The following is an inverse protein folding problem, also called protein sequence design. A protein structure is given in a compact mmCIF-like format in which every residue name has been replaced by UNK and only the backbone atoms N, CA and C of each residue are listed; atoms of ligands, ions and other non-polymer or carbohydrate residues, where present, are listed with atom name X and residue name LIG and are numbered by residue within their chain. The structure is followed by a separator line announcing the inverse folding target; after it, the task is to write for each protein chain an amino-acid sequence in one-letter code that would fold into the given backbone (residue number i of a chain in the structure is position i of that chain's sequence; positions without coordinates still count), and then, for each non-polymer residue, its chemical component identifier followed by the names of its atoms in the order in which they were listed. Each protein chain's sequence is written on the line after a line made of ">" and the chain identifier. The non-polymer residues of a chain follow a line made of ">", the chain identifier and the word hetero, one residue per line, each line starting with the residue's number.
data_IF_619316070768
#
_entry.id   IF_619316070768
#
_cell.length_a   1.000
_cell.length_b   1.000
_cell.length_c   1.000
_cell.angle_alpha   90.00
_cell.angle_beta   90.00
_cell.angle_gamma   90.00
#
_symmetry.space_group_name_H-M   'P 1'
#
loop_
_entity.id
_entity.type
_entity.pdbx_description
1 polymer ?
#
# COMPACT_ATOMS: atom_id res chain seq x y z
N UNK A 1 0.80 -11.19 1.39
CA UNK A 1 -0.73 -12.31 0.60
C UNK A 1 -1.04 -10.88 -0.26
N UNK A 2 -1.48 -11.37 -1.17
CA UNK A 2 -2.27 -10.16 -2.07
C UNK A 2 -3.86 -9.84 -1.54
N UNK A 3 -4.00 -8.56 -1.92
CA UNK A 3 -5.18 -8.07 -1.16
C UNK A 3 -6.02 -7.31 -2.31
N UNK A 4 -6.77 -7.87 -2.56
CA UNK A 4 -7.46 -7.44 -4.00
C UNK A 4 -8.41 -5.76 -3.72
N UNK A 5 -8.47 -5.45 -4.63
CA UNK A 5 -9.69 -4.21 -4.24
C UNK A 5 -11.06 -4.49 -4.65
N UNK A 6 -11.99 -3.99 -3.67
CA UNK A 6 -13.48 -4.48 -3.29
C UNK A 6 -14.09 -3.97 -4.68
N UNK A 7 -13.43 -2.94 -5.63
CA UNK A 7 -14.23 -2.78 -6.61
C UNK A 7 -13.75 -3.09 -7.64
N UNK A 8 -12.16 -3.04 -8.02
CA UNK A 8 -12.04 -3.12 -9.33
C UNK A 8 -11.20 -4.28 -9.51
N UNK A 9 -10.99 -4.72 -10.76
CA UNK A 9 -10.26 -5.87 -10.88
C UNK A 9 -8.54 -5.54 -11.04
N UNK A 10 -7.58 -5.14 -9.94
CA UNK A 10 -6.65 -4.74 -9.16
C UNK A 10 -6.13 -5.20 -8.32
N UNK A 11 -5.06 -6.15 -7.78
CA UNK A 11 -4.58 -6.22 -6.61
C UNK A 11 -3.43 -5.42 -5.92
N UNK A 12 -2.56 -5.29 -4.81
CA UNK A 12 -1.64 -5.09 -3.96
C UNK A 12 -1.30 -6.00 -3.47
N UNK A 13 -0.02 -6.11 -3.56
CA UNK A 13 1.20 -6.86 -2.71
C UNK A 13 2.03 -6.32 -2.35
N UNK A 14 2.89 -6.31 -0.95
CA UNK A 14 4.34 -6.08 -0.51
C UNK A 14 5.42 -7.04 -1.44
N UNK A 15 6.75 -6.20 -2.30
CA UNK A 15 7.60 -7.31 -2.07
C UNK A 15 8.04 -8.03 -0.86
N UNK A 16 8.56 -8.90 -1.15
CA UNK A 16 9.32 -9.85 0.09
C UNK A 16 11.14 -9.30 0.26
N UNK A 17 11.38 -8.06 0.42
CA UNK A 17 12.56 -8.23 0.62
C UNK A 17 12.69 -8.73 1.76
N UNK A 18 14.10 -8.85 1.24
CA UNK A 18 14.97 -9.86 2.27
C UNK A 18 15.34 -8.88 3.42
N UNK A 19 15.36 -7.91 3.96
CA UNK A 19 14.92 -7.26 4.76
C UNK A 19 13.73 -6.32 4.18
N UNK A 20 13.02 -6.04 5.66
CA UNK A 20 11.22 -5.35 5.15
C UNK A 20 11.82 -3.90 5.14
N UNK A 21 12.77 -3.01 5.26
CA UNK A 21 13.34 -1.93 5.20
C UNK A 21 13.33 -1.74 3.26
N UNK A 22 13.62 -2.85 2.82
CA UNK A 22 13.43 -2.27 1.29
C UNK A 22 11.73 -2.81 0.47
N UNK A 23 10.67 -2.62 1.21
CA UNK A 23 9.96 -3.56 0.50
C UNK A 23 8.81 -2.18 0.07
N UNK A 24 8.24 -2.47 -1.41
CA UNK A 24 7.73 -2.01 -2.57
C UNK A 24 6.32 -2.49 -2.42
N UNK A 25 4.94 -1.71 -2.70
CA UNK A 25 3.91 -2.12 -2.94
C UNK A 25 3.74 -2.04 -4.45
N UNK A 26 3.00 -3.10 -4.68
CA UNK A 26 3.46 -3.86 -6.64
C UNK A 26 1.55 -3.67 -6.28
N UNK A 27 1.19 -3.37 -7.69
CA UNK A 27 -0.58 -2.63 -8.24
C UNK A 27 -0.20 -4.02 -9.11
N UNK A 28 -1.30 -5.06 -9.25
CA UNK A 28 -1.35 -5.69 -10.48
C UNK A 28 -3.28 -5.32 -10.61
N UNK A 29 -2.63 -5.77 -12.62
CA UNK A 29 -4.37 -5.00 -12.97
C UNK A 29 -4.27 -5.81 -14.36
N UNK A 30 -5.82 -6.60 -13.53
CA UNK A 30 -6.07 -7.83 -14.75
C UNK A 30 -6.82 -7.25 -15.99
N UNK A 31 -6.98 -6.44 -16.17
CA UNK A 31 -7.43 -5.96 -17.29
C UNK A 31 -6.30 -6.17 -18.71
N UNK A 32 -4.91 -5.44 -17.98
CA UNK A 32 -3.71 -5.19 -18.69
C UNK A 32 -2.82 -6.11 -18.71
N UNK A 33 -3.18 -7.07 -17.58
CA UNK A 33 -2.08 -8.17 -17.09
C UNK A 33 -0.50 -7.07 -17.25
N UNK A 34 -0.96 -6.39 -16.35
CA UNK A 34 0.22 -5.26 -16.09
C UNK A 34 0.51 -5.28 -14.64
N UNK A 35 1.87 -4.84 -14.34
CA UNK A 35 2.37 -4.80 -12.85
C UNK A 35 3.19 -3.20 -13.03
N UNK A 36 3.17 -2.42 -11.87
CA UNK A 36 3.79 -1.49 -11.79
C UNK A 36 4.21 -1.18 -9.93
N UNK A 37 5.17 -0.58 -9.46
CA UNK A 37 4.98 0.12 -8.56
C UNK A 37 4.82 0.71 -8.18
N UNK A 38 3.76 1.10 -6.92
CA UNK A 38 3.00 2.36 -6.56
C UNK A 38 3.42 3.09 -5.33
N UNK A 39 4.46 2.76 -4.65
CA UNK A 39 4.83 3.17 -3.35
C UNK A 39 6.01 2.08 -3.22
N UNK A 40 7.12 2.75 -1.78
CA UNK A 40 7.76 2.23 -0.78
C UNK A 40 6.83 2.00 0.44
N UNK A 41 7.22 0.89 0.60
CA UNK A 41 6.65 0.19 1.67
C UNK A 41 5.92 -1.26 1.71
N UNK A 42 4.86 -1.19 2.91
CA UNK A 42 4.41 -2.41 2.87
C UNK A 42 2.73 -2.48 3.53
N UNK A 43 2.59 -3.71 3.67
CA UNK A 43 1.08 -4.15 4.21
C UNK A 43 -0.01 -3.03 3.99
N UNK A 44 -0.29 -3.22 2.94
CA UNK A 44 -1.26 -2.43 1.92
C UNK A 44 -2.63 -3.13 2.53
N UNK A 45 -3.57 -1.97 2.74
CA UNK A 45 -5.04 -2.36 2.65
C UNK A 45 -5.67 -1.41 2.02
N UNK A 46 -6.70 -1.55 1.45
CA UNK A 46 -7.65 -1.05 0.37
C UNK A 46 -8.90 -0.63 1.37
N UNK A 47 -9.27 0.68 0.68
CA UNK A 47 -9.96 1.53 1.64
C UNK A 47 -11.91 0.72 1.25
N UNK A 48 -12.92 0.80 1.60
CA UNK A 48 -13.85 0.20 1.23
C UNK A 48 -14.70 0.65 -0.03
N UNK A 49 -14.38 2.12 -0.25
CA UNK A 49 -14.49 2.49 -1.77
C UNK A 49 -13.70 2.18 -2.91
N UNK A 50 -12.56 1.42 -2.22
CA UNK A 50 -11.88 1.08 -3.38
C UNK A 50 -11.04 2.22 -3.97
N UNK A 51 -10.97 3.75 -3.44
CA UNK A 51 -9.83 4.70 -4.23
C UNK A 51 -8.65 4.54 -4.17
N UNK A 52 -8.52 4.55 -2.28
CA UNK A 52 -7.36 4.61 -1.41
C UNK A 52 -6.86 2.82 -1.12
N UNK A 53 -5.18 3.13 -1.02
CA UNK A 53 -4.37 2.00 -0.33
C UNK A 53 -4.18 2.67 0.89
N UNK A 54 -4.22 2.33 2.05
CA UNK A 54 -3.42 2.41 3.19
C UNK A 54 -2.53 1.78 3.01
N UNK A 55 -1.43 1.98 3.83
CA UNK A 55 0.04 1.20 4.00
C UNK A 55 1.20 1.71 4.73
N UNK A 56 2.08 1.06 5.46
CA UNK A 56 3.33 1.70 6.18
C UNK A 56 4.38 1.89 5.12
N UNK A 57 4.90 2.92 5.10
CA UNK A 57 5.74 3.39 4.73
C UNK A 57 7.84 2.64 5.53
N UNK A 58 7.88 2.32 5.26
CA UNK A 58 9.07 1.74 6.11
C UNK A 58 10.58 1.90 5.53
N UNK A 59 11.25 2.99 6.25
CA UNK A 59 12.55 3.26 5.52
C UNK A 59 13.49 3.22 6.81
N UNK A 60 14.65 2.64 6.35
CA UNK A 60 16.08 1.96 7.09
C UNK A 60 16.18 3.77 8.37
N UNK A 61 16.29 3.48 9.78
CA UNK A 61 16.84 4.46 10.25
C UNK A 61 15.25 5.56 10.29
N UNK A 62 14.05 5.21 10.22
CA UNK A 62 13.05 6.07 10.06
C UNK A 62 11.87 5.57 10.93
N UNK A 63 11.10 6.40 12.14
CA UNK A 63 10.01 5.90 12.10
C UNK A 63 8.87 5.74 11.39
N UNK A 64 7.93 4.13 11.46
CA UNK A 64 6.92 3.86 10.18
C UNK A 64 6.07 5.21 10.06
N UNK A 65 5.43 5.77 8.51
CA UNK A 65 4.83 6.05 8.64
C UNK A 65 3.41 5.61 8.20
N UNK A 66 2.37 6.30 8.37
CA UNK A 66 1.12 5.67 7.46
C UNK A 66 0.82 6.42 6.46
N UNK A 67 0.50 6.17 5.13
CA UNK A 67 0.21 6.39 3.97
C UNK A 67 -0.73 6.27 3.55
N UNK A 68 -1.42 7.34 2.18
CA UNK A 68 -2.63 6.80 1.42
C UNK A 68 -1.68 6.85 0.72
N UNK A 69 -2.17 6.33 -1.42
CA UNK A 69 -1.94 6.57 -1.97
C UNK A 69 -3.58 6.40 -3.06
N UNK A 70 -3.29 7.12 -3.65
CA UNK A 70 -4.83 7.31 -4.52
C UNK A 70 -4.02 6.62 -5.89
N UNK A 71 -5.51 5.84 -6.41
CA UNK A 71 -4.91 4.66 -7.80
C UNK A 71 -5.58 6.18 -9.15
N UNK A 72 -6.29 7.15 -8.99
CA UNK A 72 -6.25 7.81 -9.85
C UNK A 72 -5.30 9.13 -10.21
N UNK A 73 -4.70 9.49 -8.93
CA UNK A 73 -4.61 10.29 -8.99
C UNK A 73 -2.59 10.00 -8.85
N UNK A 74 -2.36 9.17 -8.14
CA UNK A 74 -1.03 8.97 -7.98
C UNK A 74 -0.58 9.52 -7.06
N UNK A 75 -1.61 10.30 -6.24
CA UNK A 75 -1.23 11.12 -4.63
C UNK A 75 -0.66 9.95 -4.06
N UNK A 76 0.57 10.43 -3.46
CA UNK A 76 0.35 10.11 -2.00
C UNK A 76 0.13 10.92 -0.57
N UNK A 77 -0.31 10.79 0.28
CA UNK A 77 -0.66 11.32 1.58
C UNK A 77 -0.05 10.56 2.63
N UNK A 78 0.92 11.67 3.08
CA UNK A 78 1.34 11.12 4.68
C UNK A 78 0.20 11.42 5.58
N UNK A 79 -0.13 10.33 6.07
CA UNK A 79 -1.01 10.74 7.97
C UNK A 79 0.08 10.77 9.34
N UNK A 80 1.15 10.64 8.97
CA UNK A 80 2.14 11.27 10.03
C UNK A 80 2.80 9.59 10.48
N UNK A 81 3.43 9.80 11.80
CA UNK A 81 4.41 8.79 12.34
C UNK A 81 3.35 7.85 13.42
N UNK A 82 3.25 6.26 12.83
CA UNK A 82 2.66 5.41 12.99
C UNK A 82 3.70 4.55 13.86
N UNK A 83 3.04 4.48 15.33
CA UNK A 83 3.45 3.13 16.68
C UNK A 83 2.73 2.07 16.34
N UNK A 84 2.41 2.12 15.11
CA UNK A 84 1.74 0.70 15.45
C UNK A 84 2.17 -0.23 13.88
N UNK A 85 2.83 -1.04 14.04
CA UNK A 85 3.38 -2.17 12.82
C UNK A 85 2.34 -2.82 12.60
N UNK A 86 1.03 -3.23 12.80
CA UNK A 86 0.11 -3.50 12.39
C UNK A 86 -0.56 -3.24 11.31
N UNK A 87 -1.37 -4.07 10.26
CA UNK A 87 -2.27 -4.04 9.15
C UNK A 87 -2.97 -2.49 9.44
N UNK A 88 -3.10 -1.14 8.74
CA UNK A 88 -4.16 -0.19 8.82
C UNK A 88 -5.42 -0.75 8.54
N UNK A 89 -6.30 -0.21 8.87
CA UNK A 89 -7.71 -0.50 9.16
C UNK A 89 -8.80 0.67 8.46
N UNK A 90 -9.32 0.99 7.97
CA UNK A 90 -10.99 1.97 7.68
C UNK A 90 -11.36 1.74 8.74
N UNK A 91 -11.89 2.98 9.04
CA UNK A 91 -13.08 3.53 9.82
C UNK A 91 -13.57 3.92 9.52
N UNK A 92 -15.33 3.85 9.16
CA UNK A 92 -16.34 4.48 8.85
C UNK A 92 -17.22 5.74 9.35
#
# INVERSE_FOLDING_TARGET
>A
MPVWSPKARVAVFSTGGIDELESYLVLYEEASASWRIIAHGGTPVWSPDGNWIAYLDKEAGQPNHLKVVSLDSEIIQDLGISNVSSMPLWVK
#
